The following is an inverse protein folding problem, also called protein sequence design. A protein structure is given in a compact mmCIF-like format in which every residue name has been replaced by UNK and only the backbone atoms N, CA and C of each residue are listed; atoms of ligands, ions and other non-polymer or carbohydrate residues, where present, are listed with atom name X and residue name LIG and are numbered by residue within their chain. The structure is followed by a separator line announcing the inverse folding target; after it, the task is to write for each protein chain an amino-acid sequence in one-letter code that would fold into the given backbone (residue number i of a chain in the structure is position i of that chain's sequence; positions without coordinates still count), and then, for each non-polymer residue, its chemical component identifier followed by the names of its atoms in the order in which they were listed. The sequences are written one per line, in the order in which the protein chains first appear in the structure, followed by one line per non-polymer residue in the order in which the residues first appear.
data_IF_985217786737
#
_entry.id   IF_985217786737
#
_cell.length_a   1.000
_cell.length_b   1.000
_cell.length_c   1.000
_cell.angle_alpha   90.00
_cell.angle_beta   90.00
_cell.angle_gamma   90.00
#
_symmetry.space_group_name_H-M   'P 1'
#
loop_
_entity.id
_entity.type
_entity.pdbx_description
1 polymer ?
#
# COMPACT_ATOMS: atom_id res chain seq x y z
N UNK A 1 11.45 27.78 -3.98
CA UNK A 1 11.11 26.93 -5.17
C UNK A 1 12.42 26.05 -5.20
N UNK A 2 12.17 24.91 -5.48
CA UNK A 2 13.37 23.50 -6.10
C UNK A 2 12.96 23.33 -7.53
N UNK A 3 14.02 23.54 -8.20
CA UNK A 3 13.76 23.35 -9.29
C UNK A 3 14.26 21.90 -10.16
N UNK A 4 13.29 21.22 -10.61
CA UNK A 4 13.82 19.65 -11.11
C UNK A 4 14.20 19.80 -12.77
N UNK A 5 15.33 18.78 -12.74
CA UNK A 5 15.14 18.87 -14.69
C UNK A 5 14.56 17.24 -15.14
N UNK A 6 14.23 18.16 -16.24
CA UNK A 6 13.20 17.49 -16.92
C UNK A 6 13.82 16.19 -17.71
N UNK A 7 13.66 14.84 -18.01
CA UNK A 7 14.69 14.05 -18.30
C UNK A 7 13.55 13.47 -19.62
N UNK A 8 13.95 12.98 -21.24
CA UNK A 8 13.20 12.17 -21.66
C UNK A 8 13.29 10.91 -21.48
N UNK A 9 12.67 9.82 -22.25
CA UNK A 9 12.69 8.42 -21.91
C UNK A 9 14.02 7.84 -22.31
N UNK A 10 15.02 8.30 -22.86
CA UNK A 10 15.97 8.12 -23.31
C UNK A 10 17.63 8.85 -21.88
N UNK A 11 16.39 9.51 -20.88
CA UNK A 11 17.62 9.86 -20.29
C UNK A 11 18.35 11.40 -20.29
N UNK A 12 17.79 11.89 -21.50
CA UNK A 12 18.70 13.19 -21.91
C UNK A 12 17.86 14.60 -20.66
N UNK A 13 18.17 15.05 -20.57
CA UNK A 13 17.64 16.23 -20.19
C UNK A 13 17.27 17.09 -21.37
N UNK A 14 16.01 17.63 -20.67
CA UNK A 14 15.02 18.60 -22.01
C UNK A 14 14.98 19.75 -21.54
N UNK A 15 14.86 20.25 -20.00
CA UNK A 15 14.21 21.42 -19.25
C UNK A 15 14.32 21.40 -18.02
N UNK A 16 13.64 22.06 -17.60
CA UNK A 16 13.59 22.13 -15.76
C UNK A 16 12.31 22.37 -15.81
N UNK A 17 11.66 22.23 -14.43
CA UNK A 17 10.57 22.49 -14.07
C UNK A 17 10.10 23.20 -12.75
N UNK A 18 9.70 23.84 -12.25
CA UNK A 18 9.86 24.31 -10.58
C UNK A 18 8.67 23.75 -10.23
N UNK A 19 9.22 23.31 -9.19
CA UNK A 19 8.30 22.04 -8.18
C UNK A 19 7.13 23.72 -7.24
N UNK A 20 6.01 23.35 -6.88
CA UNK A 20 5.27 24.02 -5.61
C UNK A 20 5.75 23.70 -4.03
N UNK A 21 6.25 24.74 -3.56
CA UNK A 21 6.80 24.39 -2.27
C UNK A 21 5.55 24.18 -1.54
N UNK A 22 3.95 24.38 -1.57
CA UNK A 22 3.22 23.76 -0.57
C UNK A 22 2.74 22.60 -0.84
N UNK A 23 3.24 21.42 -2.18
CA UNK A 23 3.76 20.59 -2.18
C UNK A 23 4.61 19.63 -1.74
N UNK A 24 5.81 19.83 -2.85
CA UNK A 24 6.75 19.25 -2.55
C UNK A 24 8.42 20.00 -1.62
N UNK A 25 7.91 21.21 -0.65
CA UNK A 25 8.58 22.22 0.46
C UNK A 25 8.32 22.13 1.88
N UNK A 26 7.33 21.01 2.05
CA UNK A 26 7.09 21.07 3.31
C UNK A 26 7.80 19.86 4.18
N UNK A 27 7.81 19.97 5.30
CA UNK A 27 8.36 19.55 6.64
C UNK A 27 7.65 18.20 6.59
N UNK A 28 8.52 17.33 6.46
CA UNK A 28 7.86 15.48 5.92
C UNK A 28 7.03 15.28 7.74
N UNK A 29 5.97 14.74 8.04
CA UNK A 29 5.40 14.54 9.24
C UNK A 29 5.24 12.90 8.86
N UNK A 30 6.29 12.39 9.78
CA UNK A 30 6.56 10.54 9.93
C UNK A 30 5.02 9.84 10.63
N UNK A 31 4.72 10.72 11.68
CA UNK A 31 3.76 10.00 12.63
C UNK A 31 2.38 10.06 11.50
N UNK A 32 1.88 11.04 10.73
CA UNK A 32 1.10 11.23 9.97
C UNK A 32 1.00 10.22 8.90
N UNK A 33 2.01 9.93 8.07
CA UNK A 33 2.40 9.02 7.14
C UNK A 33 2.18 7.85 7.61
N UNK A 34 2.70 7.39 8.58
CA UNK A 34 2.85 6.05 9.43
C UNK A 34 1.49 5.50 9.69
N UNK A 35 0.44 6.57 10.31
CA UNK A 35 -1.02 6.44 10.79
C UNK A 35 -1.74 5.63 8.95
N UNK A 36 -1.51 7.11 8.17
CA UNK A 36 -2.53 6.55 6.67
C UNK A 36 -1.97 4.98 6.30
N UNK A 37 -0.57 4.80 6.81
CA UNK A 37 0.13 3.41 6.08
C UNK A 37 -0.36 2.41 7.10
N UNK A 38 -0.71 2.63 8.62
CA UNK A 38 -1.30 1.76 9.39
C UNK A 38 -2.93 1.48 8.95
N UNK A 39 -3.43 2.78 8.68
CA UNK A 39 -5.11 2.31 8.03
C UNK A 39 -5.35 1.83 7.10
N UNK A 40 -4.40 1.64 5.86
CA UNK A 40 -4.24 1.17 4.76
C UNK A 40 -4.32 -0.47 5.13
N UNK A 41 -3.25 -0.53 5.05
CA UNK A 41 -2.71 -2.27 6.02
C UNK A 41 -3.83 -2.65 6.60
N UNK A 42 -4.96 -1.86 7.50
CA UNK A 42 -5.57 -2.32 8.09
C UNK A 42 -7.07 -2.69 7.72
N UNK A 43 -7.21 -2.20 6.70
CA UNK A 43 -8.69 -1.87 5.82
C UNK A 43 -8.23 -2.86 4.55
N UNK A 44 -6.91 -3.48 4.68
CA UNK A 44 -6.95 -4.68 3.31
C UNK A 44 -7.16 -5.91 4.26
N UNK A 45 -7.13 -5.85 5.70
CA UNK A 45 -7.18 -7.25 6.03
C UNK A 45 -8.96 -7.71 6.30
N UNK A 46 -8.93 -8.67 5.43
CA UNK A 46 -10.52 -9.68 5.32
C UNK A 46 -11.12 -10.12 6.54
N UNK A 47 -10.31 -10.34 7.57
CA UNK A 47 -10.95 -10.60 8.91
C UNK A 47 -12.16 -11.31 9.08
N UNK A 48 -11.76 -12.50 8.05
CA UNK A 48 -12.71 -13.76 8.45
C UNK A 48 -11.72 -15.06 9.16
N UNK A 49 -11.24 -14.97 9.94
CA UNK A 49 -10.65 -15.79 11.17
C UNK A 49 -12.11 -15.98 11.89
N UNK A 50 -11.82 -17.36 12.27
CA UNK A 50 -13.41 -18.22 12.87
C UNK A 50 -13.01 -19.37 13.58
N UNK A 51 -13.16 -19.64 14.61
CA UNK A 51 -13.17 -20.87 15.45
C UNK A 51 -13.77 -20.76 16.37
N UNK A 52 -14.47 -21.79 16.58
CA UNK A 52 -15.68 -22.50 17.67
C UNK A 52 -15.19 -22.50 19.23
N UNK A 53 -16.00 -21.88 19.62
CA UNK A 53 -16.12 -21.89 21.09
C UNK A 53 -16.77 -23.23 21.49
N UNK A 54 -16.79 -23.43 23.34
CA UNK A 54 -17.30 -24.91 23.64
C UNK A 54 -18.85 -25.00 23.67
N UNK A 55 -19.53 -23.51 23.45
CA UNK A 55 -21.01 -23.67 23.02
C UNK A 55 -21.15 -23.83 21.50
N UNK A 56 -20.68 -23.44 20.72
CA UNK A 56 -20.63 -23.94 19.43
C UNK A 56 -19.96 -25.35 18.71
N UNK A 57 -19.11 -26.32 19.12
CA UNK A 57 -18.55 -27.44 19.33
C UNK A 57 -19.45 -28.30 19.05
N UNK A 58 -19.85 -29.34 17.98
CA UNK A 58 -20.94 -30.68 18.00
C UNK A 58 -20.31 -31.78 19.58
N UNK A 59 -21.49 -32.34 19.33
CA UNK A 59 -21.06 -32.93 20.74
C UNK A 59 -21.31 -32.75 22.03
N UNK A 60 -21.12 -33.41 23.28
CA UNK A 60 -21.34 -33.08 24.84
C UNK A 60 -22.63 -33.74 25.22
N UNK A 61 -22.97 -32.78 26.08
CA UNK A 61 -24.52 -32.97 26.27
C UNK A 61 -24.72 -33.71 27.65
N UNK A 62 -23.78 -34.56 27.12
CA UNK A 62 -23.66 -35.71 28.68
C UNK A 62 -22.56 -35.68 29.87
N UNK A 63 -22.39 -35.75 30.75
CA UNK A 63 -21.29 -36.18 31.45
C UNK A 63 -20.24 -36.97 31.36
N UNK A 64 -18.79 -37.20 31.08
CA UNK A 64 -18.16 -38.24 30.67
C UNK A 64 -18.32 -39.31 31.57
N UNK A 65 -18.16 -39.21 32.89
CA UNK A 65 -18.09 -39.89 34.03
C UNK A 65 -18.70 -39.40 35.71
N UNK A 66 -19.47 -39.76 36.76
CA UNK A 66 -19.68 -39.86 37.67
C UNK A 66 -18.53 -38.94 38.44
N UNK A 67 -19.31 -37.72 39.29
CA UNK A 67 -18.25 -36.98 40.16
C UNK A 67 -17.11 -37.37 41.54
N UNK A 68 -17.20 -39.01 41.87
CA UNK A 68 -16.84 -39.48 42.52
C UNK A 68 -16.80 -40.92 41.96
N UNK A 69 -15.32 -41.86 43.03
CA UNK A 69 -15.43 -42.89 42.51
C UNK A 69 -14.86 -43.42 40.93
N UNK A 70 -14.22 -42.89 40.18
CA UNK A 70 -13.78 -43.45 39.17
C UNK A 70 -12.69 -43.07 38.78
N UNK A 71 -11.40 -42.89 39.54
CA UNK A 71 -10.18 -42.57 39.55
C UNK A 71 -9.98 -41.35 38.85
N UNK A 72 -10.73 -41.07 37.92
CA UNK A 72 -10.76 -39.65 36.77
C UNK A 72 -10.52 -38.51 37.71
N UNK A 73 -9.74 -37.67 36.80
CA UNK A 73 -10.28 -36.05 37.16
C UNK A 73 -11.57 -35.82 36.86
N UNK A 74 -12.27 -34.97 37.73
CA UNK A 74 -12.96 -34.49 37.30
C UNK A 74 -13.62 -33.79 36.36
N UNK A 75 -14.20 -34.12 35.34
CA UNK A 75 -14.68 -33.42 33.66
C UNK A 75 -16.52 -33.37 33.90
N UNK A 76 -17.02 -32.18 33.61
CA UNK A 76 -18.04 -31.88 32.59
C UNK A 76 -18.31 -31.93 31.65
N UNK A 77 -17.95 -32.32 30.49
CA UNK A 77 -18.11 -31.89 28.71
C UNK A 77 -16.93 -32.14 28.49
N UNK A 78 -17.16 -33.07 27.39
CA UNK A 78 -15.97 -33.05 26.33
C UNK A 78 -15.73 -32.15 25.50
N UNK A 79 -16.48 -31.18 25.16
CA UNK A 79 -16.68 -30.28 24.56
C UNK A 79 -15.42 -29.07 25.36
N UNK A 80 -14.73 -28.90 26.26
CA UNK A 80 -13.89 -28.39 27.19
C UNK A 80 -12.91 -28.00 26.33
N UNK A 81 -11.95 -26.77 26.83
CA UNK A 81 -10.90 -26.29 26.01
C UNK A 81 -9.71 -27.76 26.17
N UNK A 82 -9.39 -27.89 27.51
CA UNK A 82 -8.38 -28.97 27.92
C UNK A 82 -8.92 -30.99 27.12
N UNK A 83 -9.89 -30.80 26.49
CA UNK A 83 -9.92 -32.03 25.64
C UNK A 83 -9.74 -31.85 24.12
N UNK A 84 -9.15 -33.14 23.64
CA UNK A 84 -8.93 -33.10 22.27
C UNK A 84 -9.96 -32.62 21.24
N UNK A 85 -10.04 -31.99 20.41
CA UNK A 85 -11.23 -31.41 19.69
C UNK A 85 -12.65 -30.80 20.34
N UNK A 86 -12.38 -30.13 22.06
CA UNK A 86 -12.39 -29.47 22.49
C UNK A 86 -13.12 -27.48 21.75
N UNK A 87 -13.40 -26.83 22.75
CA UNK A 87 -13.75 -25.66 21.84
C UNK A 87 -12.74 -25.01 22.55
N UNK A 88 -12.27 -23.72 21.63
CA UNK A 88 -11.62 -22.40 22.18
C UNK A 88 -11.62 -21.45 23.28
N UNK A 89 -11.09 -21.31 24.11
CA UNK A 89 -12.16 -20.25 25.38
C UNK A 89 -12.03 -19.01 24.73
N UNK A 90 -11.56 -18.11 24.07
CA UNK A 90 -11.43 -17.11 23.59
C UNK A 90 -11.20 -17.62 21.95
N UNK A 91 -12.31 -17.90 21.30
CA UNK A 91 -12.22 -18.55 19.97
C UNK A 91 -12.29 -16.88 19.11
N UNK A 92 -11.05 -16.86 17.64
CA UNK A 92 -11.38 -15.37 17.06
C UNK A 92 -12.93 -15.75 16.46
N UNK A 93 -13.37 -14.61 16.30
CA UNK A 93 -14.50 -14.55 15.60
C UNK A 93 -14.23 -13.70 14.32
N UNK A 94 -15.38 -13.41 12.75
CA UNK A 94 -14.97 -12.20 12.37
C UNK A 94 -15.34 -11.34 12.67
N UNK A 95 -14.39 -10.56 12.28
CA UNK A 95 -15.17 -9.06 12.62
C UNK A 95 -14.14 -7.98 11.28
N UNK A 96 -14.85 -6.77 11.28
CA UNK A 96 -14.39 -5.38 10.47
C UNK A 96 -12.95 -5.55 11.03
N UNK A 97 -11.91 -4.73 10.35
CA UNK A 97 -10.89 -4.01 10.64
C UNK A 97 -10.40 -2.48 10.42
N UNK A 98 -11.71 -2.39 9.19
CA UNK A 98 -11.14 -0.74 8.69
C UNK A 98 -11.76 0.05 9.50
N UNK A 99 -11.03 1.27 9.52
CA UNK A 99 -11.38 2.80 9.95
C UNK A 99 -10.95 3.54 8.54
N UNK A 100 -11.49 5.10 8.66
CA UNK A 100 -11.78 5.75 8.34
C UNK A 100 -10.83 7.15 8.94
N UNK A 101 -10.11 7.36 8.17
CA UNK A 101 -9.14 8.77 8.79
C UNK A 101 -9.84 10.24 8.57
N UNK A 102 -9.64 11.07 8.50
CA UNK A 102 -10.02 12.49 8.44
C UNK A 102 -9.15 12.79 6.88
N UNK A 103 -9.64 13.52 5.89
CA UNK A 103 -9.16 13.67 4.27
C UNK A 103 -8.07 14.64 4.69
N UNK A 104 -7.99 16.07 5.67
CA UNK A 104 -6.85 16.68 6.10
C UNK A 104 -5.69 15.75 6.30
N UNK A 105 -5.76 14.53 7.24
CA UNK A 105 -4.96 13.93 7.08
C UNK A 105 -3.98 13.34 6.28
N UNK A 106 -5.14 12.69 5.46
CA UNK A 106 -4.80 11.85 4.35
C UNK A 106 -3.84 12.66 3.57
N UNK A 107 -4.16 14.17 3.18
CA UNK A 107 -3.55 14.71 2.29
C UNK A 107 -2.20 15.26 2.87
N UNK A 108 -2.15 15.55 4.16
CA UNK A 108 -1.18 15.87 4.78
C UNK A 108 0.13 14.95 4.67
N UNK A 109 -0.25 13.59 4.75
CA UNK A 109 0.44 12.19 4.92
C UNK A 109 1.27 12.22 3.21
N UNK A 110 0.31 12.14 2.50
CA UNK A 110 0.81 12.53 1.06
C UNK A 110 1.37 13.53 0.21
N UNK A 111 1.18 14.68 0.65
CA UNK A 111 2.20 15.78 0.66
C UNK A 111 3.76 15.82 1.64
N UNK A 112 3.74 14.95 2.63
CA UNK A 112 4.97 15.00 3.40
C UNK A 112 5.66 13.50 2.34
N UNK A 113 4.98 12.63 1.57
CA UNK A 113 5.71 11.93 1.41
C UNK A 113 6.59 12.08 -0.26
N UNK A 114 5.87 13.16 -0.51
CA UNK A 114 6.40 13.99 -2.20
C UNK A 114 7.46 14.97 -1.57
N UNK A 115 7.17 15.65 -0.62
CA UNK A 115 8.33 16.15 -0.18
C UNK A 115 9.57 15.45 0.10
N UNK A 116 9.48 14.52 0.53
CA UNK A 116 10.63 13.37 1.08
C UNK A 116 11.09 12.90 0.12
N UNK A 117 10.14 12.53 -1.16
CA UNK A 117 11.16 11.83 -2.34
C UNK A 117 11.70 12.85 -3.31
N UNK A 118 11.14 14.27 -2.87
CA UNK A 118 11.71 15.12 -3.44
C UNK A 118 13.14 15.68 -2.81
N UNK A 119 13.33 16.34 -1.40
CA UNK A 119 14.19 16.23 -1.29
C UNK A 119 15.69 14.79 -0.90
N UNK A 120 15.11 13.56 -0.90
CA UNK A 120 15.86 12.68 -1.56
C UNK A 120 16.56 12.13 -2.60
N UNK A 121 16.28 13.50 -3.72
CA UNK A 121 16.64 13.22 -4.93
C UNK A 121 16.08 12.32 -6.00
N UNK A 122 14.76 11.29 -5.45
CA UNK A 122 13.99 10.36 -5.59
C UNK A 122 12.87 10.69 -6.61
N UNK A 123 12.24 11.66 -6.84
CA UNK A 123 11.69 11.97 -7.67
C UNK A 123 12.57 12.55 -9.40
N UNK A 124 11.93 12.02 -10.15
CA UNK A 124 12.41 11.69 -11.25
C UNK A 124 10.74 12.43 -12.78
N UNK A 125 11.23 13.43 -12.93
CA UNK A 125 10.66 14.01 -13.87
C UNK A 125 10.62 13.71 -15.41
N UNK A 126 9.64 13.66 -15.95
CA UNK A 126 9.75 13.10 -17.43
C UNK A 126 8.89 13.82 -18.40
N UNK A 127 9.38 14.14 -19.45
CA UNK A 127 8.69 15.07 -20.40
C UNK A 127 7.47 14.10 -20.74
N UNK A 128 7.23 13.10 -21.30
CA UNK A 128 6.43 12.22 -22.02
C UNK A 128 6.77 11.29 -21.76
N UNK A 129 5.61 9.91 -21.04
CA UNK A 129 5.85 8.58 -21.08
C UNK A 129 4.84 8.00 -22.00
N UNK A 130 5.65 7.67 -22.81
CA UNK A 130 4.67 7.30 -24.60
C UNK A 130 4.89 6.11 -25.44
N UNK A 131 4.33 5.19 -25.13
CA UNK A 131 4.75 3.85 -26.12
C UNK A 131 3.90 3.35 -27.38
N UNK A 132 4.69 3.06 -28.37
CA UNK A 132 3.91 2.37 -29.50
C UNK A 132 3.08 1.60 -29.30
N UNK A 133 3.71 0.85 -28.79
CA UNK A 133 3.73 -0.66 -28.49
C UNK A 133 3.97 -1.41 -27.20
N UNK A 134 3.37 -2.60 -26.92
CA UNK A 134 3.30 -3.35 -25.54
C UNK A 134 4.12 -4.14 -25.21
N UNK A 135 5.57 -3.40 -24.97
CA UNK A 135 6.98 -3.95 -24.73
C UNK A 135 7.50 -3.64 -23.55
N UNK A 136 7.55 -4.73 -22.46
CA UNK A 136 8.37 -4.92 -21.60
C UNK A 136 9.89 -4.39 -21.57
N UNK A 137 10.43 -4.94 -22.45
CA UNK A 137 11.92 -4.80 -22.59
C UNK A 137 12.24 -3.41 -22.88
N UNK A 138 11.42 -2.34 -23.64
CA UNK A 138 11.67 -1.10 -24.11
C UNK A 138 11.40 -0.21 -22.74
N UNK A 139 10.16 -0.50 -22.08
CA UNK A 139 9.76 -0.20 -20.72
C UNK A 139 10.95 -0.12 -19.42
N UNK A 140 11.53 -1.36 -19.44
CA UNK A 140 13.04 -1.28 -18.95
C UNK A 140 14.23 -0.88 -19.51
N UNK A 141 14.69 -0.76 -20.75
CA UNK A 141 15.60 -0.02 -21.60
C UNK A 141 15.25 1.89 -20.87
N UNK A 142 13.96 2.17 -20.57
CA UNK A 142 13.75 3.51 -20.40
C UNK A 142 14.00 3.49 -18.32
N UNK A 143 13.65 2.71 -17.77
CA UNK A 143 13.57 2.90 -16.36
C UNK A 143 15.40 3.18 -16.45
N UNK A 144 16.34 1.93 -16.67
CA UNK A 144 17.56 1.66 -16.96
C UNK A 144 18.39 3.25 -17.32
N UNK A 145 17.46 3.94 -18.24
CA UNK A 145 18.30 4.96 -18.84
C UNK A 145 17.99 6.40 -17.83
N UNK A 146 16.88 6.37 -17.34
CA UNK A 146 16.81 7.12 -16.21
C UNK A 146 17.19 6.59 -14.53
N UNK A 147 17.92 6.05 -14.74
CA UNK A 147 18.77 5.75 -13.35
C UNK A 147 17.76 5.20 -12.54
N UNK A 148 16.97 4.39 -12.54
CA UNK A 148 15.79 3.90 -11.25
C UNK A 148 16.03 2.30 -11.20
N UNK A 149 16.65 2.39 -10.17
CA UNK A 149 17.06 1.32 -9.47
C UNK A 149 16.12 0.98 -8.99
N UNK A 150 15.78 -0.54 -8.21
CA UNK A 150 14.84 -1.20 -7.68
C UNK A 150 12.76 -0.82 -7.63
N UNK A 151 12.22 -0.68 -6.67
CA UNK A 151 11.15 -0.30 -6.74
C UNK A 151 10.51 0.98 -7.18
N UNK A 152 9.77 1.38 -7.93
CA UNK A 152 9.13 2.31 -8.95
C UNK A 152 7.87 2.48 -8.53
N UNK A 153 7.11 3.59 -8.68
CA UNK A 153 6.07 4.12 -8.70
C UNK A 153 5.60 5.32 -10.05
N UNK A 154 5.14 4.88 -11.25
CA UNK A 154 5.49 5.71 -12.88
C UNK A 154 4.14 6.41 -12.61
N UNK A 155 4.12 7.12 -12.57
CA UNK A 155 2.42 8.36 -12.47
C UNK A 155 2.80 8.93 -14.03
N UNK A 156 1.39 8.52 -14.46
CA UNK A 156 0.63 8.40 -15.65
C UNK A 156 -0.19 10.12 -15.64
N UNK A 157 -0.53 10.78 -16.33
CA UNK A 157 -1.89 11.95 -16.32
C UNK A 157 -2.95 11.29 -16.45
N UNK A 158 -3.42 10.38 -16.90
CA UNK A 158 -4.31 9.51 -17.39
C UNK A 158 -3.75 7.89 -17.18
N UNK A 159 -4.88 7.06 -17.13
CA UNK A 159 -4.41 5.41 -17.85
C UNK A 159 -4.16 5.21 -19.17
N UNK A 160 -2.92 5.03 -19.26
CA UNK A 160 -2.59 4.51 -20.79
C UNK A 160 -2.29 2.84 -20.19
N UNK A 161 -3.20 2.20 -21.06
CA UNK A 161 -3.23 0.75 -21.24
C UNK A 161 -1.77 -0.03 -22.00
N UNK A 162 -1.26 0.84 -22.74
CA UNK A 162 -0.07 0.04 -23.43
C UNK A 162 1.09 0.72 -22.46
N UNK A 163 1.07 1.71 -21.85
CA UNK A 163 2.00 1.76 -20.58
C UNK A 163 2.08 0.90 -19.41
N UNK A 164 0.67 0.66 -18.98
CA UNK A 164 0.58 -0.41 -17.60
C UNK A 164 0.60 -1.75 -18.15
N UNK A 165 0.78 -2.27 -19.01
CA UNK A 165 0.87 -3.71 -19.94
C UNK A 165 1.90 -3.77 -20.07
N UNK A 166 3.05 -2.90 -20.51
CA UNK A 166 4.63 -2.85 -20.27
C UNK A 166 5.29 -2.80 -19.33
N UNK A 167 5.08 -2.04 -18.12
CA UNK A 167 5.19 -2.22 -17.11
C UNK A 167 5.14 -3.05 -16.04
N UNK A 168 3.40 -3.88 -15.62
CA UNK A 168 3.14 -4.33 -14.48
C UNK A 168 3.79 -5.77 -14.61
N UNK A 169 4.53 -6.26 -16.17
CA UNK A 169 5.50 -7.80 -15.61
C UNK A 169 7.01 -7.24 -15.25
N UNK A 170 7.04 -6.04 -15.01
CA UNK A 170 8.48 -5.54 -14.50
C UNK A 170 7.85 -5.72 -12.35
N UNK A 171 8.90 -6.64 -11.71
CA UNK A 171 8.59 -6.85 -10.19
C UNK A 171 9.38 -5.48 -9.63
N UNK A 172 8.62 -4.84 -8.86
CA UNK A 172 8.65 -3.73 -8.34
C UNK A 172 8.03 -2.35 -9.06
N UNK A 173 7.83 -2.28 -10.17
CA UNK A 173 7.36 -0.86 -10.74
C UNK A 173 5.93 -1.33 -10.61
N UNK A 174 5.03 -0.15 -10.33
CA UNK A 174 3.84 0.02 -10.08
C UNK A 174 3.48 1.49 -10.70
N UNK A 175 2.04 1.42 -11.93
CA UNK A 175 2.15 2.20 -12.46
C UNK A 175 0.65 2.94 -12.04
N UNK A 176 0.23 4.21 -12.30
CA UNK A 176 -0.45 4.71 -11.12
C UNK A 176 -0.95 5.98 -11.90
N UNK A 177 -2.33 6.47 -12.30
CA UNK A 177 -2.56 8.24 -12.80
C UNK A 177 -2.42 8.87 -11.78
N UNK A 178 -2.27 10.04 -11.82
CA UNK A 178 -2.17 11.10 -11.20
C UNK A 178 -3.61 11.58 -9.88
N UNK A 179 -4.64 10.70 -10.54
CA UNK A 179 -5.45 11.35 -9.76
C UNK A 179 -6.10 10.24 -8.62
N UNK A 180 -5.22 8.94 -8.62
CA UNK A 180 -5.39 8.17 -7.73
C UNK A 180 -4.41 7.38 -7.35
N UNK A 181 -3.10 8.46 -6.46
CA UNK A 181 -2.44 8.62 -5.75
C UNK A 181 -2.34 7.77 -4.01
N UNK A 182 -1.54 6.53 -4.14
CA UNK A 182 -1.73 6.21 -2.62
C UNK A 182 -0.20 6.09 -1.60
N UNK A 183 -0.65 6.87 -0.46
CA UNK A 183 0.61 7.49 0.44
C UNK A 183 1.46 5.71 0.50
N UNK A 184 0.45 4.89 0.66
CA UNK A 184 1.57 3.62 0.72
C UNK A 184 2.31 3.15 -0.30
N UNK A 185 1.66 3.23 -1.84
CA UNK A 185 2.79 2.59 -2.88
C UNK A 185 3.71 3.58 -2.97
N UNK A 186 4.08 5.10 -2.60
CA UNK A 186 4.65 5.91 -2.60
C UNK A 186 5.71 5.68 -1.37
N UNK A 187 5.92 5.00 -0.59
CA UNK A 187 6.39 4.45 1.17
C UNK A 187 7.16 3.42 0.81
N UNK A 188 6.58 2.55 0.06
CA UNK A 188 6.84 1.52 -0.27
C UNK A 188 8.02 1.43 -1.83
N UNK A 189 7.54 2.37 -2.65
CA UNK A 189 8.80 3.09 -3.79
C UNK A 189 9.77 3.50 -2.84
N UNK A 190 11.00 3.18 -4.14
CA UNK A 190 12.34 3.92 -3.93
C UNK A 190 12.09 5.44 -4.60
N UNK A 191 11.78 4.72 -5.89
CA UNK A 191 11.38 6.00 -6.82
C UNK A 191 10.11 6.59 -7.41
N UNK A 192 10.53 7.53 -7.25
CA UNK A 192 8.91 8.32 -8.12
C UNK A 192 9.03 8.83 -9.15
N UNK A 193 8.73 8.11 -10.02
CA UNK A 193 8.83 8.85 -12.17
C UNK A 193 7.83 9.38 -12.16
N UNK A 194 7.62 10.77 -12.70
CA UNK A 194 6.42 11.49 -12.79
C UNK A 194 6.07 12.30 -14.17
N UNK A 195 5.16 12.15 -15.09
CA UNK A 195 4.98 12.44 -16.07
C UNK A 195 4.47 14.18 -15.67
N UNK A 196 5.27 14.50 -16.88
CA UNK A 196 5.58 16.42 -16.63
C UNK A 196 3.62 16.30 -16.59
N UNK A 197 2.98 16.12 -17.68
CA UNK A 197 1.49 16.53 -17.17
C UNK A 197 0.86 16.33 -16.17
N UNK A 198 1.54 14.91 -15.51
CA UNK A 198 0.51 14.44 -14.06
C UNK A 198 1.50 15.07 -13.29
N UNK A 199 2.39 15.85 -13.18
CA UNK A 199 2.65 16.50 -12.01
C UNK A 199 2.09 18.04 -11.86
N UNK A 200 1.69 18.43 -13.33
CA UNK A 200 0.49 19.52 -13.44
C UNK A 200 -0.51 19.19 -12.28
N UNK A 201 -1.21 18.20 -12.86
CA UNK A 201 -2.49 17.69 -12.41
C UNK A 201 -2.61 17.33 -10.75
N UNK A 202 -0.98 17.04 -10.31
CA UNK A 202 -0.73 16.40 -8.90
C UNK A 202 -1.21 18.08 -8.46
N UNK A 203 -0.50 19.35 -8.94
CA UNK A 203 -0.82 20.36 -8.04
C UNK A 203 -1.38 21.13 -7.69
N UNK A 204 -2.17 20.79 -8.98
CA UNK A 204 -3.99 21.32 -9.06
C UNK A 204 -4.95 21.02 -8.49
N UNK A 205 -4.72 19.44 -7.68
CA UNK A 205 -5.53 18.49 -6.69
C UNK A 205 -4.96 18.84 -5.50
N UNK A 206 -3.89 18.82 -5.26
CA UNK A 206 -3.52 19.38 -3.95
C UNK A 206 -2.83 20.29 -3.06
N UNK A 207 -2.76 21.46 -4.30
CA UNK A 207 -2.64 22.88 -3.62
C UNK A 207 -2.98 23.54 -2.65
#
# INVERSE_FOLDING_TARGET
MSSMKVLNMAGAEVGTVELNDAIFGIEPNEVVVHEVVKNHLANCRQGTQSALTRAEVSGGGRKPWRQKGTGHARQGSIRAPQWTHGGIVFAPKPRDYSYVLNKKVKRLALKSVLSARAAEGKLVVIDSIKMDAIKTAEFRKFLDAVKVDGKAVVVTPAVDEIVVKSARNIPGVLTTPSNNLSVYDLVNAQYLVVDQAALANIEEVYA
#
